data_IF_556362152138
#
_entry.id   IF_556362152138
#
_cell.length_a   1.000
_cell.length_b   1.000
_cell.length_c   1.000
_cell.angle_alpha   90.00
_cell.angle_beta   90.00
_cell.angle_gamma   90.00
#
_symmetry.space_group_name_H-M   'P 1'
#
loop_
_entity.id
_entity.type
_entity.pdbx_description
1 polymer ?
#
# COMPACT_ATOMS: atom_id res chain seq x y z
N UNK A 1 -31.57 -12.76 -8.76
CA UNK A 1 -30.17 -12.38 -7.11
C UNK A 1 -29.26 -13.44 -7.24
N UNK A 2 -28.40 -13.36 -7.06
CA UNK A 2 -27.67 -14.14 -7.08
C UNK A 2 -26.70 -14.11 -5.40
N UNK A 3 -26.62 -13.48 -4.77
CA UNK A 3 -26.40 -13.53 -3.51
C UNK A 3 -27.04 -12.07 -2.58
N UNK A 4 -27.16 -12.18 -1.34
CA UNK A 4 -27.46 -11.18 -0.68
C UNK A 4 -25.92 -10.38 -0.04
N UNK A 5 -25.91 -8.93 0.23
CA UNK A 5 -25.12 -8.46 0.73
C UNK A 5 -25.33 -8.30 2.14
N UNK A 6 -24.42 -8.37 2.79
CA UNK A 6 -24.14 -8.37 4.59
C UNK A 6 -24.29 -6.83 5.06
N UNK A 7 -24.66 -6.41 5.88
CA UNK A 7 -24.59 -5.27 6.84
C UNK A 7 -23.61 -5.26 7.69
N UNK A 8 -23.06 -3.82 7.47
CA UNK A 8 -21.73 -4.05 8.05
C UNK A 8 -21.38 -3.07 9.54
N UNK A 9 -23.01 -2.81 9.51
CA UNK A 9 -23.07 -2.61 11.23
C UNK A 9 -23.48 -3.58 12.40
N UNK A 10 -24.02 -4.49 11.51
CA UNK A 10 -25.13 -5.53 12.60
C UNK A 10 -24.39 -6.39 12.34
N UNK A 11 -23.35 -6.88 11.16
CA UNK A 11 -22.85 -8.07 10.75
C UNK A 11 -21.36 -7.94 10.87
N UNK A 12 -20.85 -6.98 11.77
CA UNK A 12 -19.18 -6.49 11.54
C UNK A 12 -18.79 -7.61 12.41
N UNK A 13 -19.23 -8.63 13.25
CA UNK A 13 -18.22 -9.74 13.79
C UNK A 13 -17.70 -10.88 12.77
N UNK A 14 -18.31 -10.89 11.58
CA UNK A 14 -18.32 -11.94 10.26
C UNK A 14 -17.20 -11.44 9.37
N UNK A 15 -17.02 -9.83 9.81
CA UNK A 15 -16.13 -9.17 9.19
C UNK A 15 -15.03 -9.08 9.68
N UNK A 16 -13.62 -8.78 8.98
CA UNK A 16 -12.12 -8.73 8.94
C UNK A 16 -11.59 -7.75 7.91
N UNK A 17 -10.45 -6.87 8.22
CA UNK A 17 -9.70 -6.33 7.09
C UNK A 17 -8.14 -6.88 8.22
N UNK A 18 -8.24 -7.67 8.42
CA UNK A 18 -7.05 -8.14 8.86
C UNK A 18 -5.69 -8.80 7.93
N UNK A 19 -5.16 -8.07 7.76
CA UNK A 19 -4.00 -7.86 6.41
C UNK A 19 -2.81 -8.83 6.48
N UNK A 20 -2.47 -10.41 6.70
CA UNK A 20 -0.75 -11.27 6.53
C UNK A 20 -0.36 -10.26 5.61
N UNK A 21 1.17 -9.98 5.44
CA UNK A 21 1.65 -9.09 4.48
C UNK A 21 2.94 -10.01 4.45
N UNK A 22 3.56 -9.80 3.24
CA UNK A 22 5.19 -11.18 3.07
C UNK A 22 4.34 -12.18 2.70
N UNK A 23 6.03 -12.99 2.44
CA UNK A 23 6.16 -13.27 1.63
C UNK A 23 5.03 -15.16 1.65
N UNK A 24 4.44 -15.72 1.04
CA UNK A 24 3.61 -17.18 1.39
C UNK A 24 4.83 -18.53 1.18
N UNK A 25 4.31 -19.07 2.06
CA UNK A 25 5.25 -20.50 2.10
C UNK A 25 3.84 -21.51 1.45
N UNK A 26 5.04 -22.88 0.86
CA UNK A 26 3.83 -23.64 0.33
C UNK A 26 2.97 -24.19 0.79
N UNK A 27 1.65 -24.23 1.04
CA UNK A 27 0.33 -24.44 1.51
C UNK A 27 0.01 -26.07 1.43
N UNK A 28 0.46 -26.83 0.78
CA UNK A 28 0.61 -28.01 0.68
C UNK A 28 1.13 -28.88 1.53
N UNK A 29 2.04 -28.26 2.18
CA UNK A 29 3.26 -28.54 3.23
C UNK A 29 2.79 -27.68 4.37
N UNK A 30 2.70 -28.35 5.34
CA UNK A 30 2.33 -27.86 6.83
C UNK A 30 3.97 -27.19 7.25
N UNK A 31 4.27 -25.90 7.44
CA UNK A 31 5.44 -25.47 7.71
C UNK A 31 5.32 -24.50 8.90
N UNK A 32 5.59 -24.01 10.03
CA UNK A 32 6.02 -22.64 10.91
C UNK A 32 6.20 -21.66 10.35
N UNK A 33 6.89 -21.95 8.85
CA UNK A 33 7.51 -20.87 7.61
C UNK A 33 5.71 -20.11 7.47
N UNK A 34 4.43 -20.74 6.95
CA UNK A 34 3.30 -20.43 7.31
C UNK A 34 2.69 -19.02 8.02
N UNK A 35 3.13 -18.82 9.10
CA UNK A 35 3.21 -17.90 10.11
C UNK A 35 3.85 -16.71 10.08
N UNK A 36 4.95 -16.45 9.10
CA UNK A 36 6.20 -16.04 9.20
C UNK A 36 5.86 -14.42 8.65
N UNK A 37 4.43 -14.45 8.38
CA UNK A 37 4.10 -13.53 7.96
C UNK A 37 3.98 -11.69 8.94
N UNK A 38 3.91 -10.43 8.30
CA UNK A 38 3.37 -9.50 9.13
C UNK A 38 1.96 -9.74 9.47
N UNK A 39 1.61 -9.83 10.27
CA UNK A 39 0.10 -9.64 10.96
C UNK A 39 -0.17 -7.96 11.14
N UNK A 40 -1.18 -6.90 10.09
CA UNK A 40 -1.59 -5.60 10.01
C UNK A 40 -2.61 -6.23 10.59
N UNK A 41 -3.10 -5.17 11.10
CA UNK A 41 -4.56 -5.18 11.83
C UNK A 41 -5.47 -4.71 11.06
N UNK A 42 -5.23 -3.89 10.05
CA UNK A 42 -6.38 -3.00 9.03
C UNK A 42 -4.97 -2.92 7.55
N UNK A 43 -5.41 -2.59 6.18
CA UNK A 43 -4.59 -2.68 5.25
C UNK A 43 -3.84 -0.58 5.27
N UNK A 44 -4.69 0.21 5.82
CA UNK A 44 -3.94 1.29 6.11
C UNK A 44 -2.78 1.58 7.21
N UNK A 45 -1.77 2.00 6.94
CA UNK A 45 -0.86 1.91 7.77
C UNK A 45 0.17 3.84 8.23
N UNK A 46 0.44 3.84 9.13
CA UNK A 46 0.43 5.34 8.92
C UNK A 46 2.58 5.73 8.28
N UNK A 47 2.58 6.92 8.73
CA UNK A 47 3.87 7.27 8.17
C UNK A 47 4.98 6.63 8.68
N UNK A 48 4.66 6.59 10.24
CA UNK A 48 5.59 6.42 11.42
C UNK A 48 5.69 4.50 10.85
N UNK A 49 5.06 3.54 10.66
CA UNK A 49 4.37 2.51 10.37
C UNK A 49 5.65 1.68 9.06
N UNK A 50 5.12 2.80 7.93
CA UNK A 50 6.08 3.07 6.76
C UNK A 50 7.34 2.95 6.34
N UNK A 51 7.90 3.92 7.58
CA UNK A 51 9.57 4.27 7.97
C UNK A 51 9.90 2.61 8.67
N UNK A 52 9.30 1.89 9.82
CA UNK A 52 9.68 1.04 10.34
C UNK A 52 9.56 -0.25 9.11
N UNK A 53 8.88 -0.37 7.92
CA UNK A 53 9.03 -1.14 6.81
C UNK A 53 10.16 -0.89 6.15
N UNK A 54 10.33 0.02 5.87
CA UNK A 54 11.75 0.80 5.02
C UNK A 54 12.77 -0.13 5.81
N UNK A 55 13.04 0.36 7.10
CA UNK A 55 14.35 0.13 7.19
C UNK A 55 14.17 -1.59 8.18
N UNK A 56 13.22 -2.13 7.80
CA UNK A 56 12.81 -3.60 8.16
C UNK A 56 13.69 -4.69 8.72
N UNK A 57 14.22 -5.41 9.46
CA UNK A 57 15.54 -6.29 9.40
C UNK A 57 14.78 -7.34 9.96
N UNK A 58 13.54 -7.64 10.10
CA UNK A 58 12.63 -8.95 10.70
C UNK A 58 13.38 -9.99 9.81
N UNK A 59 13.45 -10.77 10.95
CA UNK A 59 13.62 -12.20 10.18
C UNK A 59 14.17 -12.53 8.44
N UNK A 60 15.81 -11.50 8.63
CA UNK A 60 16.41 -11.01 7.17
C UNK A 60 15.28 -10.56 5.87
N UNK A 61 14.31 -9.93 6.66
CA UNK A 61 13.79 -9.05 5.07
C UNK A 61 14.10 -7.98 4.66
N UNK A 62 14.09 -7.75 3.85
CA UNK A 62 14.58 -6.34 2.85
C UNK A 62 13.29 -5.50 2.49
N UNK A 63 13.72 -4.25 2.15
CA UNK A 63 12.75 -3.41 1.62
C UNK A 63 13.06 -3.27 0.54
N UNK A 64 13.00 -3.51 -0.89
CA UNK A 64 13.47 -2.16 -2.03
C UNK A 64 11.78 -0.78 -2.23
N UNK A 65 12.54 0.24 -2.88
CA UNK A 65 11.58 1.52 -2.70
C UNK A 65 11.21 1.51 -4.71
N UNK A 66 10.56 1.39 -4.94
CA UNK A 66 9.93 1.59 -6.12
C UNK A 66 10.04 2.95 -6.53
N UNK A 67 10.49 3.86 -7.25
CA UNK A 67 9.84 4.57 -7.81
C UNK A 67 9.07 4.94 -8.96
N UNK A 68 7.83 5.60 -8.76
CA UNK A 68 7.08 5.55 -9.24
C UNK A 68 6.59 6.88 -10.49
N UNK A 69 7.34 7.67 -10.39
CA UNK A 69 7.74 8.93 -11.06
C UNK A 69 8.30 8.74 -12.23
N UNK A 70 8.29 9.67 -13.35
CA UNK A 70 8.91 9.72 -14.95
C UNK A 70 9.47 10.97 -15.02
N UNK A 71 10.20 11.52 -15.92
CA UNK A 71 10.88 12.47 -16.21
C UNK A 71 9.45 13.38 -16.86
N UNK A 72 9.34 14.55 -16.45
CA UNK A 72 8.35 15.61 -17.02
C UNK A 72 8.61 16.08 -18.47
N UNK A 73 10.17 16.16 -19.18
CA UNK A 73 10.40 16.42 -20.05
C UNK A 73 9.69 15.17 -21.33
N UNK A 74 9.48 14.12 -21.03
CA UNK A 74 8.88 12.77 -21.33
C UNK A 74 7.81 12.99 -22.46
N UNK A 75 7.01 13.89 -21.14
CA UNK A 75 5.17 13.90 -21.39
C UNK A 75 4.89 12.66 -21.49
N UNK A 76 3.69 12.44 -21.62
CA UNK A 76 2.40 11.37 -22.08
C UNK A 76 3.29 10.33 -22.41
N UNK A 77 4.46 10.09 -23.76
CA UNK A 77 4.98 9.27 -23.94
C UNK A 77 5.97 8.30 -23.15
N UNK A 78 6.33 9.58 -22.25
CA UNK A 78 7.07 8.55 -20.95
C UNK A 78 6.52 7.58 -19.91
N UNK A 79 5.00 7.66 -20.16
CA UNK A 79 4.67 6.73 -18.70
C UNK A 79 4.43 4.87 -19.54
N UNK A 80 4.30 4.73 -20.82
CA UNK A 80 4.67 3.52 -21.15
C UNK A 80 5.76 2.83 -20.76
N UNK A 81 6.77 3.33 -21.45
CA UNK A 81 8.63 3.03 -21.24
C UNK A 81 8.29 3.04 -19.41
N UNK A 82 8.27 3.87 -18.59
CA UNK A 82 8.48 4.09 -17.32
C UNK A 82 7.76 2.41 -16.47
N UNK A 83 6.72 2.57 -16.63
CA UNK A 83 5.63 1.23 -16.53
C UNK A 83 5.95 -0.15 -16.74
N UNK A 84 7.01 0.05 -17.91
CA UNK A 84 7.32 -1.03 -18.29
C UNK A 84 8.75 -1.47 -16.99
N UNK A 85 9.72 -0.21 -17.32
CA UNK A 85 10.90 -0.48 -16.76
C UNK A 85 10.40 -0.65 -14.77
N UNK A 86 9.00 -0.45 -14.34
CA UNK A 86 8.78 -0.13 -13.03
C UNK A 86 8.57 -2.21 -13.21
N UNK A 87 7.65 -2.20 -13.54
CA UNK A 87 7.68 -3.93 -13.95
C UNK A 87 9.08 -4.82 -13.66
N UNK A 88 9.45 -4.82 -14.91
CA UNK A 88 11.29 -5.31 -14.66
C UNK A 88 12.33 -4.97 -13.29
N UNK A 89 12.00 -3.90 -13.14
CA UNK A 89 12.69 -3.36 -11.21
C UNK A 89 11.93 -4.27 -10.41
N UNK A 90 10.67 -4.35 -10.24
CA UNK A 90 9.83 -4.98 -9.26
C UNK A 90 10.26 -6.56 -9.73
N UNK A 91 10.09 -7.29 -10.62
CA UNK A 91 10.74 -8.70 -10.51
C UNK A 91 11.96 -8.91 -10.12
N UNK A 92 13.40 -7.93 -10.90
CA UNK A 92 14.53 -7.94 -10.05
C UNK A 92 14.41 -8.08 -8.71
N UNK A 93 13.94 -7.10 -8.13
CA UNK A 93 13.44 -6.87 -6.88
C UNK A 93 12.99 -8.16 -6.06
N UNK A 94 11.88 -8.95 -6.78
CA UNK A 94 10.67 -9.62 -5.79
C UNK A 94 12.31 -10.96 -5.66
N UNK A 95 13.37 -11.05 -6.31
CA UNK A 95 14.08 -12.34 -6.21
C UNK A 95 15.21 -11.97 -5.06
N UNK A 96 14.91 -10.52 -4.15
CA UNK A 96 15.90 -10.02 -3.36
C UNK A 96 15.62 -9.89 -2.07
N UNK A 97 14.09 -9.15 -1.95
CA UNK A 97 13.32 -8.82 -1.12
C UNK A 97 12.20 -8.66 -1.07
N UNK A 98 11.67 -8.81 0.48
CA UNK A 98 10.59 -9.56 0.35
C UNK A 98 9.18 -8.71 0.72
N UNK A 99 9.49 -7.55 0.47
CA UNK A 99 8.45 -6.40 0.51
C UNK A 99 9.36 -5.38 -0.51
N UNK A 100 8.55 -4.78 -1.68
CA UNK A 100 8.19 -3.96 -2.30
C UNK A 100 7.84 -3.13 -1.63
N UNK A 101 7.86 -1.27 -2.26
CA UNK A 101 7.06 -0.06 -1.58
C UNK A 101 7.02 0.21 -2.93
N UNK A 102 5.95 0.95 -3.68
CA UNK A 102 5.74 1.68 -4.85
C UNK A 102 5.60 2.82 -4.06
N UNK A 103 6.52 3.92 -4.61
CA UNK A 103 6.42 5.57 -4.20
C UNK A 103 6.25 6.62 -4.94
N UNK A 104 5.15 7.12 -5.04
CA UNK A 104 5.35 8.71 -5.43
C UNK A 104 5.95 9.62 -4.92
N UNK A 105 7.34 10.00 -3.97
CA UNK A 105 7.46 10.31 -2.95
C UNK A 105 8.43 11.80 -4.15
N UNK A 106 9.23 10.78 -4.92
CA UNK A 106 9.80 11.54 -5.72
C UNK A 106 9.55 12.55 -6.77
N UNK A 107 8.07 13.23 -6.47
CA UNK A 107 7.21 13.67 -7.12
C UNK A 107 7.89 15.45 -7.22
N UNK A 108 8.13 16.08 -8.49
CA UNK A 108 8.82 17.25 -8.65
C UNK A 108 8.63 17.67 -9.76
N UNK A 109 9.38 19.18 -9.27
CA UNK A 109 8.86 20.52 -10.81
C UNK A 109 9.32 19.25 -11.86
N UNK A 110 10.42 18.55 -12.44
CA UNK A 110 11.16 17.69 -13.23
C UNK A 110 10.42 16.43 -13.17
N UNK A 111 9.78 15.67 -12.11
CA UNK A 111 9.42 14.76 -12.38
C UNK A 111 7.64 14.54 -12.04
N UNK A 112 7.23 13.67 -12.75
CA UNK A 112 5.60 13.40 -12.94
C UNK A 112 5.22 11.77 -12.09
N UNK A 113 3.82 12.06 -11.45
CA UNK A 113 3.94 10.52 -10.70
C UNK A 113 3.10 9.91 -11.65
N UNK A 114 3.47 8.83 -12.07
CA UNK A 114 2.54 7.63 -12.63
C UNK A 114 1.11 7.36 -11.26
N UNK A 115 0.10 7.15 -12.02
CA UNK A 115 -1.20 6.90 -11.21
C UNK A 115 -0.87 5.75 -10.21
N UNK A 116 -0.93 5.83 -9.15
CA UNK A 116 -0.53 4.48 -7.99
C UNK A 116 -1.52 3.43 -8.10
N UNK A 117 -2.73 3.08 -8.76
CA UNK A 117 -3.06 2.35 -8.97
C UNK A 117 -2.77 1.62 -10.31
N UNK A 118 -2.20 2.41 -11.52
CA UNK A 118 -1.98 2.19 -12.52
C UNK A 118 -0.67 0.88 -12.28
N UNK A 119 0.24 2.10 -11.47
CA UNK A 119 1.96 0.93 -11.10
C UNK A 119 1.44 -0.19 -10.30
N UNK A 120 0.64 -0.41 -9.54
CA UNK A 120 0.51 -0.86 -8.54
C UNK A 120 -0.12 -2.30 -9.47
N UNK A 121 -1.22 -2.11 -10.39
CA UNK A 121 -1.83 -3.23 -10.96
C UNK A 121 -0.78 -3.59 -12.70
N UNK A 122 -0.35 -2.93 -12.58
CA UNK A 122 0.75 -3.55 -13.53
C UNK A 122 2.01 -4.49 -13.15
N UNK A 123 2.07 -3.60 -11.89
CA UNK A 123 3.37 -4.44 -11.05
C UNK A 123 2.55 -6.04 -10.64
N UNK A 124 1.77 -5.64 -9.94
CA UNK A 124 1.12 -7.07 -9.61
C UNK A 124 0.85 -7.83 -10.14
N UNK A 125 0.25 -7.27 -12.04
CA UNK A 125 -0.35 -9.10 -12.58
C UNK A 125 1.01 -9.01 -12.97
N UNK A 126 2.13 -8.36 -13.37
CA UNK A 126 3.52 -8.55 -13.89
C UNK A 126 4.27 -9.85 -13.03
N UNK A 127 4.03 -9.73 -11.93
CA UNK A 127 4.73 -10.23 -11.03
C UNK A 127 3.52 -11.93 -10.77
N UNK A 128 2.52 -11.81 -10.92
CA UNK A 128 1.35 -12.63 -11.21
C UNK A 128 2.24 -13.65 -12.36
N UNK A 129 2.13 -13.24 -13.70
CA UNK A 129 3.08 -14.10 -14.33
C UNK A 129 4.74 -14.41 -14.61
N UNK A 130 4.90 -13.66 -13.87
CA UNK A 130 6.38 -14.58 -13.81
C UNK A 130 6.52 -14.97 -12.40
N UNK A 131 5.69 -15.15 -11.84
CA UNK A 131 5.35 -16.38 -10.51
C UNK A 131 6.22 -15.65 -9.43
N UNK A 132 5.93 -14.77 -9.26
CA UNK A 132 6.62 -13.79 -8.20
C UNK A 132 6.13 -12.96 -6.45
N UNK A 133 4.82 -12.89 -7.38
CA UNK A 133 3.84 -12.33 -6.65
C UNK A 133 3.58 -13.23 -5.03
N UNK A 134 3.70 -13.98 -4.73
CA UNK A 134 3.64 -14.69 -3.41
C UNK A 134 5.15 -14.55 -2.66
N UNK A 135 5.96 -14.22 -3.53
CA UNK A 135 7.03 -13.96 -2.29
C UNK A 135 7.42 -12.71 -1.71
N UNK A 136 6.16 -11.35 -2.28
CA UNK A 136 6.86 -10.08 -1.96
C UNK A 136 5.41 -9.70 -1.47
N UNK A 137 5.63 -9.15 -0.42
CA UNK A 137 4.16 -7.82 -0.09
C UNK A 137 4.65 -6.55 -0.96
N UNK A 138 3.25 -6.29 -1.76
CA UNK A 138 3.46 -4.64 -2.12
C UNK A 138 2.73 -3.77 -1.14
N UNK A 139 3.32 -2.93 -1.15
CA UNK A 139 3.23 -1.73 -0.21
C UNK A 139 2.90 -0.34 -0.76
N UNK A 140 1.97 0.59 -0.69
CA UNK A 140 1.85 1.43 -1.46
C UNK A 140 1.84 2.69 -0.68
N UNK A 141 3.07 4.04 -0.89
CA UNK A 141 2.93 4.99 -0.64
C UNK A 141 2.73 5.92 -1.78
N UNK A 142 1.40 6.68 -1.63
CA UNK A 142 0.92 7.43 -2.51
C UNK A 142 0.53 9.05 -1.77
N UNK A 143 0.72 9.74 -2.49
CA UNK A 143 -0.15 11.18 -2.15
C UNK A 143 -1.23 11.10 -2.92
N UNK A 144 -2.21 10.15 -3.81
CA UNK A 144 -3.36 10.22 -4.46
C UNK A 144 -3.87 9.77 -3.54
N UNK A 145 -3.79 8.95 -2.61
CA UNK A 145 -5.04 8.23 -2.10
C UNK A 145 -5.46 9.00 -0.58
N UNK A 146 -6.86 8.94 -0.75
CA UNK A 146 -7.72 9.90 -0.07
C UNK A 146 -8.72 9.34 0.51
N UNK A 147 -9.62 8.86 -0.47
CA UNK A 147 -10.92 8.54 -0.75
C UNK A 147 -10.98 6.65 -0.19
N UNK A 148 -12.18 6.88 0.50
CA UNK A 148 -12.28 4.97 0.52
C UNK A 148 -12.35 4.15 -0.39
N UNK A 149 -13.11 4.68 -1.67
CA UNK A 149 -12.88 3.86 -3.16
C UNK A 149 -11.44 4.00 -3.38
N UNK A 150 -10.20 5.12 -3.74
CA UNK A 150 -9.13 4.72 -3.98
C UNK A 150 -8.28 3.16 -2.78
N UNK A 151 -8.58 3.39 -1.71
CA UNK A 151 -8.17 2.00 -0.90
C UNK A 151 -8.73 0.60 -1.69
N UNK A 152 -10.22 0.88 -2.14
CA UNK A 152 -10.57 -0.40 -1.69
C UNK A 152 -10.38 -0.60 -3.23
N UNK A 153 -9.89 0.17 -4.62
CA UNK A 153 -9.50 -0.01 -5.72
C UNK A 153 -7.84 -0.33 -5.64
N UNK A 154 -7.35 -0.01 -4.67
CA UNK A 154 -5.78 -0.52 -4.85
C UNK A 154 -5.74 -1.60 -4.14
N UNK A 155 -6.50 -1.91 -2.97
CA UNK A 155 -6.68 -3.59 -2.73
C UNK A 155 -7.16 -4.74 -3.33
N UNK A 156 -8.15 -4.12 -4.02
CA UNK A 156 -8.71 -4.83 -5.20
C UNK A 156 -7.33 -5.10 -6.37
N UNK A 157 -6.64 -4.22 -6.61
CA UNK A 157 -5.78 -4.41 -7.41
C UNK A 157 -4.20 -5.38 -7.19
N UNK A 158 -4.72 -5.38 -5.62
CA UNK A 158 -3.02 -6.53 -4.93
C UNK A 158 -2.17 -5.85 -4.27
N UNK A 159 -2.72 -4.38 -4.15
CA UNK A 159 -1.94 -3.56 -2.56
C UNK A 159 -2.10 -4.87 -1.28
N UNK A 160 -1.12 -5.09 -0.24
CA UNK A 160 -1.15 -5.41 0.64
C UNK A 160 -1.19 -4.19 2.18
N UNK A 161 -0.63 -3.40 1.41
CA UNK A 161 -0.64 -1.85 3.00
C UNK A 161 -0.71 -0.80 2.13
N UNK A 162 -1.42 -0.29 2.46
CA UNK A 162 -1.57 1.46 2.13
C UNK A 162 -1.07 2.39 2.94
N UNK A 163 -0.35 3.49 2.53
CA UNK A 163 0.02 4.53 3.56
C UNK A 163 0.14 5.88 2.50
N UNK A 164 -1.34 6.24 2.48
CA UNK A 164 -1.86 7.76 2.62
C UNK A 164 -0.95 9.19 2.49
N UNK A 165 0.30 8.94 2.90
CA UNK A 165 1.22 10.07 3.27
C UNK A 165 0.59 11.47 3.07
N UNK A 166 0.41 11.42 1.96
CA UNK A 166 -0.06 13.36 1.66
C UNK A 166 -1.38 13.82 2.38
N UNK A 167 -2.45 12.43 2.39
CA UNK A 167 -3.39 12.51 3.14
C UNK A 167 -3.25 12.88 4.81
N UNK A 168 -2.13 12.72 5.34
CA UNK A 168 -2.17 12.36 6.89
C UNK A 168 -1.19 13.77 7.17
N UNK A 169 0.29 13.92 6.03
CA UNK A 169 0.71 15.10 6.16
C UNK A 169 -0.17 16.46 6.05
N UNK A 170 -1.03 16.54 5.43
CA UNK A 170 -2.43 17.53 5.19
C UNK A 170 -3.02 17.68 6.54
N UNK A 171 -3.41 16.61 7.08
CA UNK A 171 -4.20 16.53 8.72
C UNK A 171 -2.78 17.30 9.56
N UNK A 172 -1.46 16.70 9.66
CA UNK A 172 -0.99 17.49 10.31
C UNK A 172 -0.83 18.98 10.20
N UNK A 173 -0.85 19.26 8.74
CA UNK A 173 -0.41 20.56 8.54
C UNK A 173 -1.78 21.70 9.10
N UNK A 174 -2.82 20.86 8.90
CA UNK A 174 -4.42 21.61 9.48
C UNK A 174 -4.24 21.89 10.73
N UNK A 175 -3.73 20.83 11.53
CA UNK A 175 -3.42 20.81 12.85
C UNK A 175 -2.53 21.99 13.11
N UNK A 176 -1.60 22.17 12.64
CA UNK A 176 -0.29 23.26 13.22
C UNK A 176 -0.91 24.13 12.57
N UNK A 177 -1.94 24.79 11.48
CA UNK A 177 -2.30 25.84 11.30
C UNK A 177 -3.44 26.29 12.36
N UNK A 178 -3.99 25.51 12.93
CA UNK A 178 -4.98 25.51 14.16
C UNK A 178 -6.73 25.49 13.54
N UNK A 179 -6.32 24.94 12.55
CA UNK A 179 -7.76 24.54 11.70
C UNK A 179 -8.50 23.38 12.22
N UNK A 180 -7.76 22.07 12.66
CA UNK A 180 -7.53 21.24 13.73
C UNK A 180 -7.58 21.51 15.21
N UNK A 181 -8.08 20.96 16.14
CA UNK A 181 -7.68 20.34 17.07
C UNK A 181 -6.19 20.24 17.84
N UNK A 182 -5.15 22.08 18.33
CA UNK A 182 -4.08 21.29 18.14
C UNK A 182 -3.95 20.35 19.56
N UNK A 183 -4.22 19.69 20.14
CA UNK A 183 -4.31 18.49 21.75
C UNK A 183 -4.26 17.20 20.91
N UNK A 184 -4.66 16.97 19.12
CA UNK A 184 -4.72 15.98 18.72
C UNK A 184 -3.41 15.50 18.32
N UNK A 185 -2.72 14.35 18.84
CA UNK A 185 -1.70 13.85 18.36
C UNK A 185 -1.21 13.71 16.97
N UNK A 186 -0.17 13.14 15.98
CA UNK A 186 -0.17 12.60 14.84
C UNK A 186 -1.25 11.11 15.07
N UNK A 187 -0.72 9.78 16.04
CA UNK A 187 -1.50 8.86 16.33
C UNK A 187 -2.97 8.93 16.38
N UNK A 188 -3.49 10.22 17.32
CA UNK A 188 -4.82 10.08 17.12
C UNK A 188 -5.26 10.34 15.58
N UNK A 189 -4.41 11.28 15.44
CA UNK A 189 -5.20 11.87 13.78
C UNK A 189 -5.01 10.56 12.66
N UNK A 190 -4.21 9.70 13.09
CA UNK A 190 -4.17 8.51 11.97
C UNK A 190 -4.75 7.39 12.55
N UNK A 191 -5.09 7.39 13.74
CA UNK A 191 -6.71 6.25 14.68
C UNK A 191 -7.74 6.79 13.72
N UNK A 192 -7.93 8.06 13.88
CA UNK A 192 -9.30 8.60 13.37
C UNK A 192 -9.51 8.42 11.84
N UNK A 193 -8.33 8.44 11.17
CA UNK A 193 -8.17 8.52 9.88
C UNK A 193 -8.39 6.86 9.32
N UNK A 194 -7.70 6.31 10.08
CA UNK A 194 -7.57 4.96 10.10
C UNK A 194 -8.94 4.02 9.97
N UNK A 195 -9.51 4.86 11.05
CA UNK A 195 -11.19 3.79 11.49
C UNK A 195 -12.03 4.15 10.25
N UNK A 196 -12.20 5.86 9.86
CA UNK A 196 -12.93 6.18 8.92
C UNK A 196 -12.93 5.15 7.87
N UNK A 197 -11.51 4.71 6.94
CA UNK A 197 -11.07 4.51 6.34
C UNK A 197 -11.97 2.45 6.16
N UNK A 198 -11.45 1.99 7.68
CA UNK A 198 -12.00 0.90 8.16
C UNK A 198 -13.39 0.74 7.87
N UNK A 199 -14.21 1.64 8.39
CA UNK A 199 -15.59 1.88 8.24
C UNK A 199 -15.84 1.71 6.64
N UNK A 200 -15.49 2.56 5.54
CA UNK A 200 -15.57 2.60 4.67
C UNK A 200 -15.67 1.44 3.78
N UNK A 201 -14.69 1.12 4.37
CA UNK A 201 -14.30 -0.36 3.28
C UNK A 201 -15.02 -1.42 4.09
N UNK A 202 -15.51 -0.98 4.63
CA UNK A 202 -16.85 -2.32 5.20
C UNK A 202 -17.80 -2.22 4.69
N UNK A 203 -18.54 -1.30 4.09
CA UNK A 203 -19.61 -0.98 3.96
C UNK A 203 -19.84 -1.55 2.56
#
# INVERSE_FOLDING_TARGET
VTNPPIDPFREKVVMSLQCPIGPEANILQPSARQVHRLWLKQPVISISDLEVLKHTTHRNWSTHILDTTFPASEGAAGVIPQLQAICEEAEKASSKHEIIILSDRFVGPDRVPISSLLALGAVHHHLIETRNRMKVALVVESGEVREVHDICVLLGYGADAICPYLALELAYSLRDQGVLDSSMTDDTIFQNYAQAMQTGISK
#
